data_IF_631279412364
#
_entry.id   IF_631279412364
#
_cell.length_a   1.000
_cell.length_b   1.000
_cell.length_c   1.000
_cell.angle_alpha   90.00
_cell.angle_beta   90.00
_cell.angle_gamma   90.00
#
_symmetry.space_group_name_H-M   'P 1'
#
loop_
_entity.id
_entity.type
_entity.pdbx_description
1 polymer ?
#
# COMPACT_ATOMS: atom_id res chain seq x y z
N UNK A 1 -2.09 -33.99 -41.35
CA UNK A 1 -0.75 -34.47 -40.32
C UNK A 1 0.16 -32.83 -40.25
N UNK A 2 0.27 -32.52 -38.60
CA UNK A 2 0.69 -31.65 -38.01
C UNK A 2 1.84 -32.58 -36.83
N UNK A 3 2.36 -32.82 -36.90
CA UNK A 3 3.32 -33.32 -35.57
C UNK A 3 3.42 -32.95 -34.37
N UNK A 4 3.75 -33.91 -34.06
CA UNK A 4 3.96 -33.49 -31.84
C UNK A 4 4.82 -33.75 -31.43
N UNK A 5 5.62 -32.47 -31.59
CA UNK A 5 7.33 -32.27 -30.73
C UNK A 5 7.05 -32.86 -29.54
N UNK A 6 7.48 -33.83 -28.86
CA UNK A 6 8.24 -33.83 -27.34
C UNK A 6 9.67 -33.23 -26.91
N UNK A 7 9.34 -32.37 -26.61
CA UNK A 7 10.53 -31.75 -25.77
C UNK A 7 10.28 -31.29 -24.47
N UNK A 8 10.13 -31.73 -23.06
CA UNK A 8 9.61 -31.21 -21.74
C UNK A 8 9.14 -30.10 -21.74
N UNK A 9 7.72 -30.15 -20.62
CA UNK A 9 7.14 -29.34 -21.16
C UNK A 9 7.73 -28.08 -19.81
N UNK A 10 7.90 -26.85 -20.39
CA UNK A 10 7.59 -25.57 -19.79
C UNK A 10 6.70 -25.91 -19.59
N UNK A 11 6.17 -25.92 -18.09
CA UNK A 11 4.79 -25.94 -17.50
C UNK A 11 5.82 -24.67 -17.11
N UNK A 12 5.00 -23.72 -17.59
CA UNK A 12 5.11 -22.34 -17.04
C UNK A 12 4.43 -22.30 -15.68
N UNK A 13 4.80 -22.98 -14.84
CA UNK A 13 5.20 -21.96 -13.14
C UNK A 13 5.41 -21.02 -13.77
N UNK A 14 4.81 -19.70 -14.64
CA UNK A 14 4.43 -18.48 -14.21
C UNK A 14 4.48 -18.59 -12.62
N UNK A 15 5.19 -18.47 -12.11
CA UNK A 15 5.33 -18.56 -10.68
C UNK A 15 4.41 -17.75 -9.87
N UNK A 16 3.18 -18.74 -9.39
CA UNK A 16 2.04 -18.04 -9.36
C UNK A 16 2.76 -17.19 -7.64
N UNK A 17 3.15 -15.89 -7.84
CA UNK A 17 3.48 -14.80 -7.23
C UNK A 17 2.17 -14.49 -7.60
N UNK A 18 1.36 -14.38 -5.93
CA UNK A 18 0.18 -13.98 -6.01
C UNK A 18 0.29 -12.64 -6.24
N UNK A 19 0.10 -12.19 -7.29
CA UNK A 19 0.20 -10.45 -7.30
C UNK A 19 -1.33 -10.00 -6.16
N UNK A 20 -0.10 -9.40 -5.59
CA UNK A 20 -0.96 -8.66 -4.88
C UNK A 20 -1.32 -6.91 -5.31
N UNK A 21 -3.06 -7.23 -5.13
CA UNK A 21 -3.71 -6.49 -5.60
C UNK A 21 -3.94 -5.28 -4.53
N UNK A 22 -3.99 -4.37 -5.17
CA UNK A 22 -3.92 -2.95 -4.78
C UNK A 22 -5.21 -2.13 -4.96
N UNK A 23 -5.83 -1.59 -4.37
CA UNK A 23 -7.50 -0.93 -4.83
C UNK A 23 -7.29 0.27 -4.17
N UNK A 24 -7.09 1.56 -4.80
CA UNK A 24 -7.67 2.74 -4.70
C UNK A 24 -9.08 3.06 -4.15
N UNK A 25 -9.64 3.86 -3.22
CA UNK A 25 -10.88 3.90 -2.98
C UNK A 25 -11.12 5.30 -3.24
N UNK A 26 -11.72 6.27 -4.09
CA UNK A 26 -11.52 7.50 -4.44
C UNK A 26 -13.33 8.26 -4.46
N UNK A 27 -13.81 6.98 -3.80
CA UNK A 27 -15.43 7.22 -3.47
C UNK A 27 -15.41 8.55 -2.19
N UNK A 28 -14.57 8.73 -1.37
CA UNK A 28 -14.68 9.68 0.28
C UNK A 28 -13.36 9.55 0.32
N UNK A 29 -13.30 11.05 0.91
CA UNK A 29 -12.23 10.82 1.53
C UNK A 29 -12.57 11.23 3.37
N UNK A 30 -11.30 10.37 3.70
CA UNK A 30 -11.56 9.98 5.72
C UNK A 30 -10.23 10.42 6.16
N UNK A 31 -10.28 11.22 7.40
CA UNK A 31 -8.77 10.60 8.50
C UNK A 31 -8.64 9.22 8.84
N UNK A 32 -8.00 9.14 8.67
CA UNK A 32 -6.27 7.93 8.57
C UNK A 32 -7.40 6.77 9.65
N UNK A 33 -8.00 7.19 10.87
CA UNK A 33 -8.68 6.39 12.02
C UNK A 33 -10.09 5.60 10.85
N UNK A 34 -10.47 6.82 11.05
CA UNK A 34 -11.97 6.50 10.00
C UNK A 34 -11.84 5.68 8.55
N UNK A 35 -10.84 5.82 7.80
CA UNK A 35 -9.91 5.00 6.70
C UNK A 35 -9.84 3.66 6.87
N UNK A 36 -9.44 3.08 8.26
CA UNK A 36 -9.32 2.01 8.95
C UNK A 36 -10.29 1.21 9.45
N UNK A 37 -10.93 1.78 10.04
CA UNK A 37 -12.21 1.15 10.53
C UNK A 37 -13.16 1.05 9.16
N UNK A 38 -12.98 2.04 8.05
CA UNK A 38 -13.97 1.89 7.01
C UNK A 38 -13.30 0.44 6.07
N UNK A 39 -12.41 0.18 6.00
CA UNK A 39 -11.45 -0.54 5.78
C UNK A 39 -12.01 -2.11 6.05
N UNK A 40 -11.56 -2.19 7.49
CA UNK A 40 -12.05 -3.26 8.20
C UNK A 40 -13.50 -3.62 8.41
N UNK A 41 -14.59 -2.46 8.00
CA UNK A 41 -16.04 -2.88 7.87
C UNK A 41 -16.33 -4.07 6.55
N UNK A 42 -15.45 -3.43 5.46
CA UNK A 42 -15.83 -3.36 3.72
C UNK A 42 -15.03 -4.54 3.47
N UNK A 43 -13.45 -4.66 3.87
CA UNK A 43 -12.16 -5.49 3.20
C UNK A 43 -11.04 -5.66 4.20
N UNK A 44 -10.00 -6.00 4.13
CA UNK A 44 -8.99 -6.48 5.20
C UNK A 44 -8.84 -5.27 6.06
N UNK A 45 -7.97 -4.72 5.90
CA UNK A 45 -7.74 -3.31 6.36
C UNK A 45 -7.10 -2.28 5.03
N UNK A 46 -6.38 -1.01 5.82
CA UNK A 46 -5.21 -0.48 5.22
C UNK A 46 -4.23 -0.98 4.32
N UNK A 47 -3.75 -0.38 2.91
CA UNK A 47 -2.83 -1.47 2.38
C UNK A 47 -1.30 -1.31 3.27
N UNK A 48 -1.01 -2.70 3.11
CA UNK A 48 0.30 -2.71 4.01
C UNK A 48 1.69 -2.70 2.82
N UNK A 49 2.68 -2.13 2.89
CA UNK A 49 3.62 -2.88 1.77
C UNK A 49 4.96 -3.04 2.90
N UNK A 50 5.04 -4.21 2.18
CA UNK A 50 6.17 -5.39 2.62
C UNK A 50 8.31 -4.95 2.40
N UNK A 51 7.69 -4.21 0.93
CA UNK A 51 9.16 -4.08 0.35
C UNK A 51 9.04 -2.74 -0.51
N UNK A 52 9.67 -2.29 -1.25
CA UNK A 52 10.24 -1.43 -2.63
C UNK A 52 9.50 -1.67 -3.82
N UNK A 53 9.18 -2.74 -3.75
CA UNK A 53 8.67 -3.48 -5.14
C UNK A 53 7.28 -3.01 -4.91
N UNK A 54 6.63 -3.68 -4.02
CA UNK A 54 5.08 -2.94 -3.60
C UNK A 54 4.53 -1.67 -4.15
N UNK A 55 6.06 -1.36 -2.75
CA UNK A 55 5.57 0.64 -3.31
C UNK A 55 5.71 0.82 -4.48
N UNK A 56 6.50 0.69 -5.22
CA UNK A 56 6.83 0.85 -6.62
C UNK A 56 5.06 0.58 -7.66
N UNK A 57 4.68 -0.63 -7.32
CA UNK A 57 3.46 -0.88 -8.11
C UNK A 57 2.49 -0.16 -7.69
N UNK A 58 2.36 0.53 -6.45
CA UNK A 58 1.22 1.45 -5.80
C UNK A 58 1.62 2.42 -6.36
N UNK A 59 2.48 2.98 -6.36
CA UNK A 59 2.61 4.47 -7.40
C UNK A 59 2.75 4.55 -8.71
N UNK A 60 2.99 3.26 -9.51
CA UNK A 60 2.31 2.84 -10.63
C UNK A 60 0.90 3.07 -11.06
N UNK A 61 0.15 2.78 -9.82
CA UNK A 61 -1.68 2.50 -9.78
C UNK A 61 -1.92 4.07 -9.49
N UNK A 62 -0.98 4.91 -9.05
CA UNK A 62 -1.00 6.10 -7.96
C UNK A 62 -1.15 7.05 -9.40
N UNK A 63 -0.26 6.82 -10.19
CA UNK A 63 0.47 7.50 -11.49
C UNK A 63 -0.68 7.19 -12.76
N UNK A 64 -1.56 6.19 -12.68
CA UNK A 64 -2.82 5.90 -13.85
C UNK A 64 -4.20 6.83 -13.57
N UNK A 65 -4.48 7.06 -12.16
CA UNK A 65 -5.38 7.45 -11.38
C UNK A 65 -5.50 9.17 -11.24
N UNK A 66 -6.28 10.13 -11.42
CA UNK A 66 -6.31 11.44 -11.08
C UNK A 66 -5.81 11.84 -9.79
N UNK A 67 -4.71 11.85 -9.63
CA UNK A 67 -4.28 11.72 -8.12
C UNK A 67 -4.47 13.16 -6.96
N UNK A 68 -4.54 12.20 -5.83
CA UNK A 68 -4.64 13.14 -4.64
C UNK A 68 -3.82 12.19 -3.69
N UNK A 69 -3.33 12.72 -2.73
CA UNK A 69 -2.40 11.36 -1.70
C UNK A 69 -3.79 10.35 -1.56
N UNK A 70 -3.43 9.23 -1.15
CA UNK A 70 -3.87 8.24 -0.37
C UNK A 70 -3.26 7.55 1.05
N UNK A 71 -3.96 7.27 1.77
CA UNK A 71 -3.49 6.67 2.90
C UNK A 71 -3.13 5.18 2.56
N UNK A 72 -1.92 5.10 3.54
CA UNK A 72 -1.63 3.83 3.53
C UNK A 72 -1.94 3.00 5.29
N UNK A 73 -1.75 2.03 5.42
CA UNK A 73 -1.99 1.43 6.84
C UNK A 73 -0.69 1.82 7.76
N UNK A 74 0.56 2.54 7.29
CA UNK A 74 1.69 2.74 7.83
C UNK A 74 1.69 3.92 8.86
N UNK A 75 1.83 3.83 10.19
CA UNK A 75 1.51 4.74 11.17
C UNK A 75 2.97 5.36 12.06
N UNK A 76 3.16 6.60 12.73
CA UNK A 76 4.19 6.12 13.99
C UNK A 76 3.27 7.24 14.99
N UNK A 77 3.13 6.10 15.95
CA UNK A 77 3.11 7.09 17.52
C UNK A 77 3.78 6.31 18.29
N UNK A 78 4.26 7.56 19.23
CA UNK A 78 5.16 7.44 20.48
C UNK A 78 6.89 7.29 19.70
N UNK A 79 7.43 7.75 18.51
CA UNK A 79 8.31 7.14 17.31
C UNK A 79 8.58 5.98 17.27
N UNK A 80 7.20 4.70 17.51
CA UNK A 80 7.32 3.79 17.14
C UNK A 80 6.68 3.32 15.00
N UNK A 81 7.13 2.76 14.73
CA UNK A 81 6.08 2.41 13.47
C UNK A 81 5.49 1.51 13.49
N UNK A 82 4.40 1.69 12.90
CA UNK A 82 3.29 0.31 13.00
C UNK A 82 2.66 0.24 11.67
N UNK A 83 2.41 -0.96 11.46
CA UNK A 83 1.26 -1.40 10.39
C UNK A 83 -0.30 -1.50 11.02
N UNK A 84 -1.18 -1.22 10.27
CA UNK A 84 -2.22 -0.93 11.22
C UNK A 84 -3.01 -2.28 10.79
N UNK A 85 -2.13 -3.31 9.66
CA UNK A 85 -2.95 -4.89 10.15
C UNK A 85 -1.82 -5.59 11.33
N UNK A 86 -1.47 -4.87 11.99
CA UNK A 86 -0.44 -5.61 12.63
C UNK A 86 0.71 -6.39 12.39
N UNK A 87 1.19 -5.96 11.36
CA UNK A 87 2.75 -6.93 10.47
C UNK A 87 3.58 -6.00 11.10
N UNK A 88 4.90 -6.98 11.21
CA UNK A 88 5.57 -6.06 11.22
C UNK A 88 6.71 -5.55 10.64
N UNK A 89 6.66 -3.93 11.01
CA UNK A 89 7.93 -3.56 9.76
C UNK A 89 8.87 -3.44 9.86
N UNK A 90 9.93 -4.24 8.30
CA UNK A 90 10.80 -4.40 7.88
C UNK A 90 11.47 -4.28 7.02
N UNK A 91 11.00 -3.28 6.07
CA UNK A 91 11.36 -2.43 4.91
C UNK A 91 11.01 -1.15 4.62
N UNK A 92 11.19 -0.14 4.88
CA UNK A 92 10.87 1.55 4.95
C UNK A 92 11.52 2.14 4.20
N UNK A 93 13.09 1.44 3.69
CA UNK A 93 13.65 2.15 2.82
C UNK A 93 13.11 3.27 1.51
N UNK A 94 11.79 2.73 0.89
CA UNK A 94 10.82 3.63 0.16
C UNK A 94 10.15 4.88 0.77
N UNK A 95 10.40 5.17 2.26
CA UNK A 95 9.61 6.20 2.86
C UNK A 95 10.73 6.77 3.36
N UNK A 96 10.60 8.31 3.33
CA UNK A 96 11.63 9.42 4.29
C UNK A 96 11.58 9.31 5.33
N UNK A 97 12.01 9.15 6.09
CA UNK A 97 12.16 9.13 7.68
C UNK A 97 11.11 10.65 8.27
N UNK A 98 10.52 9.94 8.56
CA UNK A 98 9.62 10.67 9.99
C UNK A 98 9.74 11.68 10.41
N UNK A 99 9.78 13.43 9.96
CA UNK A 99 10.07 14.05 11.15
C UNK A 99 10.21 13.95 12.48
N UNK A 100 11.23 14.76 13.56
CA UNK A 100 11.13 14.36 14.87
C UNK A 100 10.23 15.28 15.86
N UNK A 101 9.07 14.71 15.33
CA UNK A 101 7.60 15.38 15.92
C UNK A 101 7.20 13.88 16.98
N UNK A 102 6.96 14.55 17.78
CA UNK A 102 6.06 13.54 18.95
C UNK A 102 4.45 13.23 18.84
N UNK A 103 4.07 14.50 17.51
CA UNK A 103 2.63 13.78 17.39
C UNK A 103 2.58 12.66 16.53
N UNK A 104 1.07 12.12 16.57
CA UNK A 104 1.45 11.01 15.31
C UNK A 104 0.77 11.41 14.11
N UNK A 105 1.88 11.08 13.30
CA UNK A 105 1.71 10.99 11.82
C UNK A 105 1.75 9.77 10.91
N UNK A 106 0.88 9.85 10.08
CA UNK A 106 -0.14 9.18 9.06
C UNK A 106 0.98 8.97 7.56
N UNK A 107 1.14 7.80 7.18
CA UNK A 107 2.03 7.34 6.02
C UNK A 107 0.63 7.71 4.89
N UNK A 108 1.30 8.36 3.45
CA UNK A 108 0.74 8.73 2.12
C UNK A 108 1.20 8.11 1.29
N UNK A 109 0.69 7.83 0.11
CA UNK A 109 1.64 7.62 -0.98
C UNK A 109 0.38 8.49 -2.07
N UNK A 110 1.60 8.59 -3.27
CA UNK A 110 1.51 9.88 -4.74
C UNK A 110 1.86 9.08 -5.44
N UNK A 111 2.23 9.31 -6.49
CA UNK A 111 2.41 8.76 -7.80
C UNK A 111 3.66 8.77 -8.23
N UNK A 112 4.56 9.50 -7.31
CA UNK A 112 6.25 9.21 -7.11
C UNK A 112 6.88 9.58 -5.75
N UNK A 113 5.86 9.76 -4.96
CA UNK A 113 6.81 9.93 -3.63
C UNK A 113 5.55 9.28 -2.16
N UNK A 114 6.06 9.19 -1.21
CA UNK A 114 5.36 9.03 0.12
C UNK A 114 6.06 9.50 0.54
N UNK A 115 4.71 10.03 1.82
CA UNK A 115 4.96 11.49 2.50
C UNK A 115 4.46 11.27 4.04
N UNK A 116 4.80 11.46 4.77
CA UNK A 116 4.03 11.86 6.16
C UNK A 116 3.30 12.67 6.34
N UNK A 117 1.95 13.00 6.92
CA UNK A 117 0.87 13.83 6.87
C UNK A 117 0.31 13.66 8.41
N UNK A 118 -0.74 14.87 8.83
CA UNK A 118 -1.09 14.76 9.97
C UNK A 118 -2.61 13.90 9.80
N UNK A 119 -2.62 12.58 10.82
CA UNK A 119 -3.74 11.58 10.92
C UNK A 119 -4.95 12.49 10.81
N UNK A 120 -5.29 13.38 10.74
CA UNK A 120 -6.45 13.96 11.27
C UNK A 120 -6.78 14.76 9.38
N UNK A 121 -6.30 14.76 8.71
CA UNK A 121 -6.39 15.15 7.23
C UNK A 121 -7.53 14.07 6.12
N UNK A 122 -7.91 14.68 5.38
CA UNK A 122 -8.95 13.95 4.90
C UNK A 122 -8.14 13.73 3.93
N UNK A 123 -8.52 12.35 3.47
CA UNK A 123 -7.68 11.83 2.09
C UNK A 123 -8.28 10.76 1.64
N UNK A 124 -8.19 10.35 0.56
CA UNK A 124 -8.97 8.87 -0.36
C UNK A 124 -7.55 8.05 0.32
N UNK A 125 -8.15 6.72 -0.01
CA UNK A 125 -7.19 5.07 0.85
C UNK A 125 -7.06 4.60 0.44
N UNK A 126 -6.10 3.66 0.24
CA UNK A 126 -5.99 2.13 -0.59
C UNK A 126 -6.33 0.97 0.16
N UNK A 127 -6.45 0.27 -0.01
CA UNK A 127 -7.42 -1.02 0.54
C UNK A 127 -6.49 -2.10 0.19
N UNK A 128 -6.47 -3.34 1.14
CA UNK A 128 -6.18 -5.07 0.88
C UNK A 128 -6.85 -5.72 0.37
#
# INVERSE_FOLDING_TARGET
MCFISLSSGVCCTAALSRLRQFHLYENKTLNWTDAQDFCRENYTDLVTLYNQEESEQLKQLMASNSSYKAWIGLHRKEHSLKWSNGDTVNDTAWLPLPSPSTEPMCATILKDNTTWENCTEQKNFVLQ
#
